data_IF_293971107027
#
_entry.id   IF_293971107027
#
_cell.length_a   1.000
_cell.length_b   1.000
_cell.length_c   1.000
_cell.angle_alpha   90.00
_cell.angle_beta   90.00
_cell.angle_gamma   90.00
#
_symmetry.space_group_name_H-M   'P 1'
#
loop_
_entity.id
_entity.type
_entity.pdbx_description
1 polymer ?
#
# COMPACT_ATOMS: atom_id res chain seq x y z
N UNK A 1 -22.90 21.54 18.63
CA UNK A 1 -21.63 20.84 18.09
C UNK A 1 -21.49 19.74 18.88
N UNK A 2 -21.11 18.33 18.40
CA UNK A 2 -21.47 17.62 19.43
C UNK A 2 -20.03 17.86 20.46
N UNK A 3 -20.01 17.79 21.53
CA UNK A 3 -19.06 17.83 22.59
C UNK A 3 -17.98 16.95 22.29
N UNK A 4 -16.65 17.27 22.67
CA UNK A 4 -15.55 16.42 22.41
C UNK A 4 -15.74 14.74 23.01
N UNK A 5 -15.50 13.98 22.20
CA UNK A 5 -15.40 12.58 22.93
C UNK A 5 -14.32 12.02 23.97
N UNK A 6 -14.29 11.58 25.13
CA UNK A 6 -13.48 11.03 25.90
C UNK A 6 -13.28 9.62 25.85
N UNK A 7 -12.40 9.19 25.89
CA UNK A 7 -11.56 7.60 25.35
C UNK A 7 -13.17 6.64 25.60
N UNK A 8 -13.42 6.98 27.30
CA UNK A 8 -14.45 5.83 27.40
C UNK A 8 -15.25 5.92 26.60
N UNK A 9 -16.48 7.29 26.29
CA UNK A 9 -17.34 7.51 25.21
C UNK A 9 -16.90 6.92 23.92
N UNK A 10 -15.56 6.92 23.54
CA UNK A 10 -15.53 5.67 22.18
C UNK A 10 -15.37 4.64 22.65
N UNK A 11 -15.08 4.33 23.80
CA UNK A 11 -15.14 2.36 24.18
C UNK A 11 -16.29 2.42 23.87
N UNK A 12 -17.20 2.51 24.93
CA UNK A 12 -19.00 2.23 24.75
C UNK A 12 -19.36 2.13 23.47
N UNK A 13 -19.16 3.15 22.55
CA UNK A 13 -19.60 2.95 21.27
C UNK A 13 -19.17 1.63 20.62
N UNK A 14 -17.65 1.86 20.61
CA UNK A 14 -17.15 0.30 20.15
C UNK A 14 -17.78 -0.60 20.60
N UNK A 15 -18.14 -1.01 21.58
CA UNK A 15 -18.90 -1.76 22.29
C UNK A 15 -20.06 -2.22 21.72
N UNK A 16 -20.82 -1.07 21.76
CA UNK A 16 -22.36 -1.33 20.74
C UNK A 16 -22.55 -1.56 19.31
N UNK A 17 -20.95 -1.58 18.55
CA UNK A 17 -20.64 -2.19 17.06
C UNK A 17 -20.46 -3.47 17.00
N UNK A 18 -20.57 -3.96 18.32
CA UNK A 18 -20.03 -5.82 17.80
C UNK A 18 -21.31 -6.47 18.23
N UNK A 19 -22.40 -6.40 17.61
CA UNK A 19 -23.73 -6.79 17.65
C UNK A 19 -22.97 -8.44 16.64
N UNK A 20 -22.96 -9.38 16.72
CA UNK A 20 -22.70 -10.57 15.98
C UNK A 20 -23.48 -10.16 14.66
N UNK A 21 -24.79 -10.84 14.86
CA UNK A 21 -26.14 -11.28 13.70
C UNK A 21 -26.00 -9.75 13.01
N UNK A 22 -25.85 -8.68 13.77
CA UNK A 22 -25.92 -7.28 12.55
C UNK A 22 -24.59 -7.20 12.01
N UNK A 23 -23.35 -8.14 12.16
CA UNK A 23 -22.15 -8.07 11.75
C UNK A 23 -22.27 -9.28 10.75
N UNK A 24 -22.65 -10.53 10.77
CA UNK A 24 -22.80 -11.32 9.97
C UNK A 24 -23.78 -11.47 8.98
N UNK A 25 -24.68 -10.81 8.81
CA UNK A 25 -25.72 -10.09 8.00
C UNK A 25 -25.17 -9.12 6.94
N UNK A 26 -24.30 -8.08 7.41
CA UNK A 26 -23.70 -7.04 6.56
C UNK A 26 -22.18 -7.88 6.03
N UNK A 27 -21.89 -8.75 6.49
CA UNK A 27 -20.97 -9.59 5.78
C UNK A 27 -21.20 -10.33 4.11
N UNK A 28 -22.40 -10.96 4.61
CA UNK A 28 -22.66 -12.04 3.67
C UNK A 28 -23.85 -11.24 2.28
N UNK A 29 -23.87 -9.70 2.94
CA UNK A 29 -24.21 -9.03 2.02
C UNK A 29 -23.64 -8.30 0.77
N UNK A 30 -22.33 -8.26 1.37
CA UNK A 30 -20.91 -7.36 0.30
C UNK A 30 -20.44 -8.73 0.20
N UNK A 31 -20.27 -9.69 0.28
CA UNK A 31 -19.38 -10.64 0.22
C UNK A 31 -18.80 -10.84 -1.38
N UNK A 32 -19.73 -10.70 -2.04
CA UNK A 32 -19.36 -11.07 -3.57
C UNK A 32 -18.60 -9.52 -4.46
N UNK A 33 -19.34 -8.22 -3.49
CA UNK A 33 -18.15 -7.17 -4.13
C UNK A 33 -17.09 -7.09 -3.41
N UNK A 34 -16.98 -7.59 -2.07
CA UNK A 34 -15.54 -7.86 -1.33
C UNK A 34 -14.55 -8.35 -2.19
N UNK A 35 -14.91 -9.75 -2.24
CA UNK A 35 -14.30 -10.74 -3.42
C UNK A 35 -13.74 -9.96 -4.48
N UNK A 36 -14.33 -9.47 -4.85
CA UNK A 36 -14.00 -8.41 -6.42
C UNK A 36 -12.96 -7.58 -6.37
N UNK A 37 -13.45 -6.58 -5.61
CA UNK A 37 -12.57 -5.79 -4.87
C UNK A 37 -11.28 -6.57 -4.49
N UNK A 38 -11.29 -7.83 -3.76
CA UNK A 38 -10.02 -8.08 -3.03
C UNK A 38 -9.24 -8.89 -4.44
N UNK A 39 -9.51 -9.37 -5.49
CA UNK A 39 -9.47 -10.09 -6.57
C UNK A 39 -8.45 -9.17 -7.20
N UNK A 40 -8.98 -7.52 -7.45
CA UNK A 40 -8.50 -6.45 -8.13
C UNK A 40 -7.35 -6.23 -7.63
N UNK A 41 -7.33 -5.86 -6.62
CA UNK A 41 -6.00 -5.27 -5.09
C UNK A 41 -4.96 -6.03 -4.95
N UNK A 42 -5.50 -7.81 -4.84
CA UNK A 42 -4.36 -8.68 -4.66
C UNK A 42 -3.62 -8.82 -6.39
N UNK A 43 -4.52 -8.77 -7.19
CA UNK A 43 -3.62 -8.89 -8.66
C UNK A 43 -2.75 -7.87 -8.68
N UNK A 44 -3.46 -6.90 -8.54
CA UNK A 44 -2.16 -5.60 -8.80
C UNK A 44 -1.07 -5.64 -8.07
N UNK A 45 -1.00 -5.85 -6.83
CA UNK A 45 0.43 -6.15 -5.68
C UNK A 45 0.64 -7.14 -6.35
N UNK A 46 0.38 -8.39 -6.84
CA UNK A 46 1.04 -9.56 -7.31
C UNK A 46 2.38 -8.85 -8.50
N UNK A 47 1.27 -8.13 -9.59
CA UNK A 47 1.90 -7.73 -10.95
C UNK A 47 3.28 -6.85 -10.08
N UNK A 48 2.61 -5.72 -9.58
CA UNK A 48 4.05 -4.74 -9.00
C UNK A 48 5.30 -5.64 -8.30
N UNK A 49 4.75 -6.62 -7.49
CA UNK A 49 5.71 -7.10 -7.06
C UNK A 49 6.31 -8.14 -7.97
N UNK A 50 5.79 -8.87 -9.21
CA UNK A 50 6.50 -9.14 -10.44
C UNK A 50 7.14 -8.63 -11.58
N UNK A 51 7.16 -7.64 -11.36
CA UNK A 51 7.71 -5.88 -11.74
C UNK A 51 9.27 -6.05 -10.89
N UNK A 52 9.18 -5.92 -9.61
CA UNK A 52 10.15 -5.60 -9.05
C UNK A 52 11.08 -6.60 -8.76
N UNK A 53 10.92 -7.85 -8.76
CA UNK A 53 11.71 -8.84 -8.98
C UNK A 53 12.65 -8.71 -9.06
N UNK A 54 12.30 -8.76 -10.61
CA UNK A 54 13.88 -8.85 -11.96
C UNK A 54 15.20 -8.01 -11.04
N UNK A 55 15.07 -7.10 -11.05
CA UNK A 55 15.16 -5.42 -10.40
C UNK A 55 16.44 -6.18 -9.29
N UNK A 56 15.93 -6.86 -8.43
CA UNK A 56 16.29 -7.44 -6.66
C UNK A 56 17.46 -8.35 -7.57
N UNK A 57 16.70 -9.25 -8.90
CA UNK A 57 17.62 -10.37 -8.97
C UNK A 57 19.18 -10.03 -9.59
N UNK A 58 18.43 -8.86 -10.52
CA UNK A 58 19.73 -8.14 -11.17
C UNK A 58 20.63 -7.51 -10.42
N UNK A 59 20.19 -7.32 -8.99
CA UNK A 59 21.40 -6.65 -8.33
C UNK A 59 21.79 -7.63 -7.17
N UNK A 60 21.38 -8.69 -7.58
CA UNK A 60 21.96 -9.97 -6.25
C UNK A 60 21.25 -9.71 -4.68
N UNK A 61 19.87 -8.95 -4.78
CA UNK A 61 19.23 -8.77 -3.72
C UNK A 61 18.19 -9.72 -3.21
N UNK A 62 19.03 -10.53 -2.28
CA UNK A 62 18.62 -11.81 -1.53
C UNK A 62 18.01 -11.57 -0.19
N UNK A 63 17.34 -12.76 0.62
CA UNK A 63 17.08 -12.75 2.49
C UNK A 63 16.44 -11.67 2.59
N UNK A 64 16.55 -10.86 3.33
CA UNK A 64 15.20 -10.05 4.44
C UNK A 64 15.19 -8.99 3.69
N UNK A 65 16.44 -8.19 3.36
CA UNK A 65 16.35 -6.60 2.61
C UNK A 65 15.47 -6.70 1.28
N UNK A 66 15.35 -7.94 0.61
CA UNK A 66 13.99 -8.20 -0.70
C UNK A 66 12.98 -7.39 -0.11
N UNK A 67 12.73 -8.04 0.87
CA UNK A 67 11.34 -7.51 1.49
C UNK A 67 11.26 -5.89 1.78
N UNK A 68 12.22 -5.37 2.14
CA UNK A 68 12.48 -3.63 2.14
C UNK A 68 11.93 -3.27 1.19
N UNK A 69 12.79 -3.73 -0.11
CA UNK A 69 12.04 -3.10 -1.62
C UNK A 69 11.08 -3.40 -1.84
N UNK A 70 10.56 -4.73 -1.87
CA UNK A 70 8.79 -5.19 -1.85
C UNK A 70 8.26 -4.16 -0.90
N UNK A 71 8.49 -3.51 0.02
CA UNK A 71 7.63 -2.92 1.12
C UNK A 71 7.55 -1.47 0.53
N UNK A 72 8.61 -0.58 -0.11
CA UNK A 72 8.90 0.56 -0.80
C UNK A 72 8.25 0.33 -1.77
N UNK A 73 8.30 -0.49 -2.98
CA UNK A 73 7.48 -0.29 -4.01
C UNK A 73 6.07 -0.22 -3.71
N UNK A 74 5.71 -1.31 -3.10
CA UNK A 74 4.02 -1.45 -2.62
C UNK A 74 3.72 -0.48 -1.84
N UNK A 75 4.27 0.66 -1.24
CA UNK A 75 4.12 1.63 -0.59
C UNK A 75 3.80 2.95 -1.54
N UNK A 76 4.89 2.98 -2.46
CA UNK A 76 4.64 3.63 -3.76
C UNK A 76 3.52 3.57 -4.49
N UNK A 77 3.28 2.47 -4.66
CA UNK A 77 2.08 1.74 -5.47
C UNK A 77 0.82 2.52 -4.88
N UNK A 78 0.60 2.53 -3.47
CA UNK A 78 -0.42 3.14 -2.68
C UNK A 78 -0.71 4.68 -3.38
N UNK A 79 0.23 5.32 -3.59
CA UNK A 79 0.02 6.27 -3.39
C UNK A 79 0.19 6.94 -5.13
N UNK A 80 0.77 6.32 -5.80
CA UNK A 80 0.89 6.60 -7.32
C UNK A 80 -0.81 6.21 -7.93
N UNK A 81 -1.32 5.28 -7.67
CA UNK A 81 -2.29 4.86 -7.86
C UNK A 81 -3.67 6.00 -7.83
N UNK A 82 -3.35 6.72 -6.61
CA UNK A 82 -4.00 7.90 -6.14
C UNK A 82 -4.25 9.42 -6.12
N UNK A 83 -2.74 9.48 -7.18
CA UNK A 83 -1.93 10.70 -6.78
C UNK A 83 -1.36 10.54 -8.17
N UNK A 84 -1.45 11.64 -9.17
CA UNK A 84 -0.90 12.32 -10.65
C UNK A 84 0.10 13.28 -10.55
N UNK A 85 0.59 13.75 -11.76
CA UNK A 85 1.72 14.45 -11.76
C UNK A 85 2.52 14.81 -11.06
N UNK A 86 2.49 15.76 -10.64
CA UNK A 86 3.77 16.49 -9.61
C UNK A 86 3.37 16.35 -7.99
N UNK A 87 2.44 15.51 -7.97
CA UNK A 87 1.76 15.38 -6.29
C UNK A 87 2.59 13.93 -6.36
N UNK A 88 1.98 13.23 -7.56
CA UNK A 88 2.95 11.68 -7.60
C UNK A 88 4.79 11.65 -7.54
N UNK A 89 5.49 12.62 -7.97
CA UNK A 89 6.62 13.14 -8.10
C UNK A 89 6.69 13.11 -6.62
N UNK A 90 6.29 13.92 -6.43
CA UNK A 90 6.57 14.71 -4.37
C UNK A 90 6.74 13.80 -3.57
N UNK A 91 5.48 12.76 -3.66
CA UNK A 91 5.67 11.95 -2.97
C UNK A 91 6.32 10.43 -2.89
N UNK A 92 6.77 10.17 -4.48
CA UNK A 92 7.62 9.02 -4.63
C UNK A 92 9.42 9.56 -4.12
N UNK A 93 9.65 10.67 -4.88
CA UNK A 93 11.00 11.65 -3.73
C UNK A 93 11.27 11.28 -2.62
N UNK A 94 9.48 11.87 -1.67
CA UNK A 94 9.98 11.65 -0.20
C UNK A 94 9.71 10.02 0.44
N UNK A 95 9.02 9.23 -0.32
CA UNK A 95 9.22 8.47 -0.05
C UNK A 95 10.63 7.27 0.02
N UNK A 96 11.28 7.38 -1.40
CA UNK A 96 12.67 6.99 -1.54
C UNK A 96 13.86 7.90 -0.60
N UNK A 97 13.42 8.78 -0.01
CA UNK A 97 14.16 9.34 0.77
C UNK A 97 14.23 8.98 2.69
N UNK A 98 13.11 8.59 3.02
CA UNK A 98 12.60 7.84 3.95
C UNK A 98 13.38 6.60 3.99
N UNK A 99 12.86 5.24 2.92
CA UNK A 99 13.66 3.94 3.11
C UNK A 99 15.19 4.28 2.85
N UNK A 100 15.80 5.07 1.90
CA UNK A 100 16.75 5.41 2.11
C UNK A 100 17.18 5.71 3.15
N UNK A 101 16.99 6.32 4.02
CA UNK A 101 17.72 7.09 5.28
C UNK A 101 17.56 6.04 6.92
N UNK A 102 16.34 5.60 6.80
CA UNK A 102 15.43 4.86 7.61
C UNK A 102 16.05 3.32 7.33
N UNK A 103 16.51 3.04 6.46
CA UNK A 103 16.32 1.24 6.16
C UNK A 103 17.73 1.03 5.43
N UNK A 104 18.26 2.08 4.96
CA UNK A 104 19.70 1.61 4.52
C UNK A 104 19.71 1.14 2.96
N UNK A 105 18.58 1.42 2.21
CA UNK A 105 18.33 0.99 0.73
C UNK A 105 19.11 1.88 -0.25
N UNK A 106 19.63 1.39 -0.93
CA UNK A 106 20.27 1.56 -2.18
C UNK A 106 19.53 2.67 -3.02
N UNK A 107 19.84 4.11 -3.20
CA UNK A 107 19.11 4.92 -3.74
C UNK A 107 18.75 4.83 -5.06
N UNK A 108 19.66 4.05 -5.84
CA UNK A 108 19.96 3.19 -7.53
C UNK A 108 18.54 2.83 -7.59
N UNK A 109 18.62 1.12 -7.37
CA UNK A 109 18.04 0.50 -6.78
C UNK A 109 16.10 1.10 -6.17
N UNK A 110 16.19 2.26 -5.63
CA UNK A 110 14.91 2.44 -5.38
C UNK A 110 14.39 3.16 -6.60
N UNK A 111 15.29 4.22 -7.58
CA UNK A 111 15.11 4.94 -8.95
C UNK A 111 14.73 3.68 -9.62
N UNK A 112 15.25 2.37 -9.84
CA UNK A 112 14.35 1.74 -11.12
C UNK A 112 12.99 1.06 -10.51
N UNK A 113 13.47 0.91 -9.20
CA UNK A 113 11.73 0.74 -8.54
C UNK A 113 10.54 1.62 -9.27
N UNK A 114 10.51 2.88 -8.81
CA UNK A 114 10.23 4.07 -9.12
C UNK A 114 9.74 3.94 -10.39
N UNK A 115 10.71 3.66 -11.39
CA UNK A 115 10.49 3.92 -12.97
C UNK A 115 9.19 2.92 -13.47
N UNK A 116 9.44 1.67 -12.65
CA UNK A 116 9.03 0.24 -13.44
C UNK A 116 7.42 0.35 -12.89
N UNK A 117 7.17 1.23 -11.51
CA UNK A 117 6.30 1.17 -11.03
C UNK A 117 5.59 2.21 -11.34
N UNK A 118 6.04 3.46 -11.45
CA UNK A 118 5.25 4.67 -11.78
C UNK A 118 4.55 4.81 -13.14
N UNK A 119 5.59 3.69 -13.99
CA UNK A 119 5.56 3.55 -15.59
C UNK A 119 4.59 2.99 -15.77
N UNK A 120 4.35 1.75 -14.68
CA UNK A 120 3.20 0.69 -14.51
C UNK A 120 2.00 1.35 -14.38
N UNK A 121 1.57 2.38 -13.01
CA UNK A 121 0.63 2.70 -12.55
C UNK A 121 -0.14 4.12 -13.37
N UNK A 122 1.07 4.40 -14.02
CA UNK A 122 0.46 5.64 -14.91
C UNK A 122 0.20 5.51 -16.26
N UNK A 123 -0.80 4.68 -16.20
CA UNK A 123 -1.33 4.55 -17.88
C UNK A 123 -1.29 5.91 -18.96
N UNK A 124 -0.64 6.00 -20.13
CA UNK A 124 -0.97 7.51 -20.66
C UNK A 124 -1.76 7.97 -21.13
#
# INVERSE_FOLDING_TARGET
>A
MPLYKSGVEMFKKYQKKFNPTVIGTRFTDIQDLALERAQSGLNMIGTVRDLIRPILDGYGISGGQRGTYLAFGTALLRHVIRNKGESAKKIASGLKSYFVTSYGLDPSICDDIIQVVCGWAIPY
#
